data_IF_926403154434
#
_entry.id   IF_926403154434
#
_cell.length_a   1.000
_cell.length_b   1.000
_cell.length_c   1.000
_cell.angle_alpha   90.00
_cell.angle_beta   90.00
_cell.angle_gamma   90.00
#
_symmetry.space_group_name_H-M   'P 1'
#
loop_
_entity.id
_entity.type
_entity.pdbx_description
1 polymer ?
#
# COMPACT_ATOMS: atom_id res chain seq x y z
N UNK A 1 -20.97 28.82 2.20
CA UNK A 1 -21.68 27.78 1.78
C UNK A 1 -22.56 27.05 2.26
N UNK A 2 -23.59 27.23 2.66
CA UNK A 2 -24.35 26.75 4.25
C UNK A 2 -25.28 25.37 3.23
N UNK A 3 -24.59 23.73 3.45
CA UNK A 3 -24.97 22.28 3.35
C UNK A 3 -25.92 22.35 4.21
N UNK A 4 -27.08 21.28 3.78
CA UNK A 4 -28.03 20.15 4.62
C UNK A 4 -26.75 19.38 5.62
N UNK A 5 -27.19 19.03 6.38
CA UNK A 5 -26.53 18.13 7.16
C UNK A 5 -26.34 16.96 6.62
N UNK A 6 -27.03 16.60 5.92
CA UNK A 6 -27.37 15.44 4.81
C UNK A 6 -26.68 15.40 3.32
N UNK A 7 -26.69 16.61 3.05
CA UNK A 7 -26.16 17.26 1.75
C UNK A 7 -24.33 16.74 2.28
N UNK A 8 -23.91 17.37 3.32
CA UNK A 8 -22.67 17.37 3.61
C UNK A 8 -22.15 15.69 3.78
N UNK A 9 -22.96 14.98 4.52
CA UNK A 9 -22.55 13.83 4.86
C UNK A 9 -22.26 12.94 3.50
N UNK A 10 -23.13 13.26 2.44
CA UNK A 10 -23.24 12.87 1.19
C UNK A 10 -22.50 13.28 0.21
N UNK A 11 -21.44 14.24 0.44
CA UNK A 11 -20.63 15.20 -0.31
C UNK A 11 -19.12 14.56 0.46
N UNK A 12 -19.18 14.21 1.50
CA UNK A 12 -17.53 13.49 2.30
C UNK A 12 -17.64 12.35 1.93
N UNK A 13 -19.36 11.36 1.76
CA UNK A 13 -19.01 9.85 1.76
C UNK A 13 -18.27 10.41 0.57
N UNK A 14 -18.81 10.21 -0.73
CA UNK A 14 -18.12 10.83 -1.97
C UNK A 14 -16.33 10.72 -2.28
N UNK A 15 -16.07 11.93 -1.10
CA UNK A 15 -14.39 11.98 -1.01
C UNK A 15 -13.59 10.73 -0.44
N UNK A 16 -14.38 9.91 0.49
CA UNK A 16 -13.36 8.69 1.44
C UNK A 16 -13.18 7.76 0.36
N UNK A 17 -12.11 7.42 0.51
CA UNK A 17 -11.89 6.39 -0.23
C UNK A 17 -11.87 4.98 0.08
N UNK A 18 -12.53 4.31 -1.05
CA UNK A 18 -12.95 2.47 -1.17
C UNK A 18 -11.75 2.24 -0.14
N UNK A 19 -12.22 1.46 0.65
CA UNK A 19 -10.98 0.78 1.32
C UNK A 19 -10.07 -0.27 0.25
N UNK A 20 -8.69 -0.56 0.94
CA UNK A 20 -8.15 -1.29 0.38
C UNK A 20 -7.26 -0.85 -1.44
N UNK A 21 -7.82 -0.05 -1.76
CA UNK A 21 -7.09 0.98 -2.40
C UNK A 21 -6.05 1.85 -2.42
N UNK A 22 -5.16 1.53 -2.34
CA UNK A 22 -3.49 2.55 -2.60
C UNK A 22 -4.15 4.25 -3.35
N UNK A 23 -4.86 5.28 -2.96
CA UNK A 23 -5.13 6.22 -3.68
C UNK A 23 -3.14 6.97 -3.28
N UNK A 24 -3.07 7.16 -4.99
CA UNK A 24 -1.85 7.94 -4.70
C UNK A 24 -2.14 9.28 -4.66
N UNK A 25 -3.32 9.99 -4.45
CA UNK A 25 -3.46 11.87 -4.26
C UNK A 25 -4.82 11.74 -3.11
N UNK A 26 -4.37 12.33 -1.99
CA UNK A 26 -5.51 12.84 -1.33
C UNK A 26 -5.73 14.10 -0.90
N UNK A 27 -7.11 14.80 -1.45
CA UNK A 27 -6.89 16.18 -1.23
C UNK A 27 -7.94 16.60 -0.03
N UNK A 28 -7.64 18.32 0.64
CA UNK A 28 -8.23 17.98 1.68
C UNK A 28 -8.05 17.98 2.86
N UNK A 29 -8.48 17.54 4.33
CA UNK A 29 -8.53 16.85 5.08
C UNK A 29 -7.83 15.95 5.48
N UNK A 30 -8.19 15.03 4.14
CA UNK A 30 -8.00 13.64 4.38
C UNK A 30 -6.01 13.95 3.24
N UNK A 31 -5.54 14.39 2.85
CA UNK A 31 -3.94 14.98 2.61
C UNK A 31 -3.07 14.93 3.61
N UNK A 32 -1.97 14.16 3.02
CA UNK A 32 -1.02 13.83 4.11
C UNK A 32 -0.46 14.87 4.79
N UNK A 33 -0.37 16.32 4.09
CA UNK A 33 -0.22 17.83 4.84
C UNK A 33 -1.13 18.39 5.25
N UNK A 34 -2.33 17.89 5.62
CA UNK A 34 -3.82 18.66 5.88
C UNK A 34 -3.36 19.05 7.20
N UNK A 35 -3.37 20.46 7.90
CA UNK A 35 -3.23 20.98 8.99
C UNK A 35 -4.11 19.96 9.85
N UNK A 36 -5.23 19.75 9.58
CA UNK A 36 -6.46 19.17 10.80
C UNK A 36 -5.70 17.60 10.80
N UNK A 37 -5.06 16.96 10.13
CA UNK A 37 -4.37 15.78 10.12
C UNK A 37 -4.30 14.90 11.10
N UNK A 38 -3.71 15.75 12.24
CA UNK A 38 -3.08 15.28 13.70
C UNK A 38 -4.59 14.81 14.29
N UNK A 39 -5.49 15.42 14.12
CA UNK A 39 -7.27 14.84 15.19
C UNK A 39 -8.27 13.96 14.42
N UNK A 40 -7.60 13.74 13.05
CA UNK A 40 -8.15 12.88 12.22
C UNK A 40 -7.20 11.40 12.68
N UNK A 41 -6.64 11.11 12.37
CA UNK A 41 -5.52 10.50 12.71
C UNK A 41 -5.54 10.29 14.04
N UNK A 42 -5.52 10.88 15.19
CA UNK A 42 -5.54 9.96 16.08
C UNK A 42 -6.56 9.95 17.12
N UNK A 43 -8.19 9.79 16.71
CA UNK A 43 -8.93 8.91 16.84
C UNK A 43 -8.77 7.12 16.16
N UNK A 44 -7.75 7.02 15.02
CA UNK A 44 -7.85 5.48 15.02
C UNK A 44 -6.61 4.85 16.25
N UNK A 45 -5.66 6.01 16.36
CA UNK A 45 -4.18 5.96 17.22
C UNK A 45 -5.07 5.46 18.90
N UNK A 46 -6.50 6.39 19.17
CA UNK A 46 -6.83 5.86 20.27
C UNK A 46 -6.92 4.37 20.52
N UNK A 47 -7.87 3.97 19.61
CA UNK A 47 -8.54 2.85 18.98
C UNK A 47 -7.73 1.61 19.41
N UNK A 48 -6.63 1.84 18.44
CA UNK A 48 -5.49 0.92 18.31
C UNK A 48 -4.64 0.86 19.26
N UNK A 49 -4.57 1.79 19.99
CA UNK A 49 -3.73 1.52 21.31
C UNK A 49 -4.66 0.84 22.10
N UNK A 50 -5.50 -0.25 22.09
CA UNK A 50 -5.92 -1.02 22.72
C UNK A 50 -5.89 -2.27 22.39
N UNK A 51 -5.71 -2.97 20.79
CA UNK A 51 -5.43 -3.76 20.28
C UNK A 51 -3.76 -3.53 20.48
N UNK A 52 -3.25 -4.63 21.52
CA UNK A 52 -2.03 -4.70 22.39
C UNK A 52 -0.77 -4.48 21.43
N UNK A 53 -0.31 -3.61 21.16
CA UNK A 53 1.20 -3.43 19.98
C UNK A 53 1.89 -4.30 20.41
N UNK A 54 2.59 -5.98 19.85
CA UNK A 54 3.15 -6.47 20.27
C UNK A 54 4.55 -5.77 20.15
N UNK A 55 4.79 -5.33 20.22
CA UNK A 55 5.92 -3.98 21.07
C UNK A 55 5.82 -3.22 21.97
N UNK A 56 4.84 -3.84 22.57
CA UNK A 56 5.33 -2.72 24.21
C UNK A 56 5.89 -4.03 25.63
N UNK A 57 6.41 -4.97 24.70
CA UNK A 57 7.31 -5.83 25.65
C UNK A 57 8.53 -5.93 25.47
N UNK A 58 9.26 -5.20 25.86
CA UNK A 58 10.84 -5.22 25.66
C UNK A 58 11.01 -3.63 26.35
N UNK A 59 11.56 -3.16 27.18
CA UNK A 59 12.57 -2.47 27.62
C UNK A 59 13.87 -2.72 26.99
N UNK A 60 14.32 -1.60 26.52
CA UNK A 60 16.05 -1.52 26.44
C UNK A 60 16.41 -2.18 24.92
N UNK A 61 15.90 -3.22 24.42
CA UNK A 61 16.40 -3.24 22.99
C UNK A 61 16.71 -2.12 21.71
N UNK A 62 17.64 -1.05 21.56
CA UNK A 62 17.51 -0.54 20.58
C UNK A 62 17.08 -0.81 19.42
N UNK A 63 15.74 0.05 18.80
CA UNK A 63 14.78 0.04 18.10
C UNK A 63 15.62 -0.28 16.69
N UNK A 64 15.68 -1.16 16.03
CA UNK A 64 15.97 -1.46 14.54
C UNK A 64 15.42 -0.26 13.63
N UNK A 65 16.38 0.43 12.75
CA UNK A 65 16.33 1.53 12.14
C UNK A 65 15.79 0.73 11.14
N UNK A 66 15.87 -0.31 10.43
CA UNK A 66 15.70 -1.25 9.09
C UNK A 66 14.26 -2.24 9.54
N UNK A 67 13.51 -2.10 9.06
CA UNK A 67 12.39 -3.26 9.06
C UNK A 67 12.69 -4.09 8.08
N UNK A 68 13.00 -5.28 8.28
CA UNK A 68 13.20 -6.33 7.32
C UNK A 68 11.94 -6.49 6.69
N UNK A 69 11.86 -7.22 5.12
CA UNK A 69 10.75 -7.55 4.66
C UNK A 69 9.42 -8.05 5.06
N UNK A 70 10.10 -9.49 5.70
CA UNK A 70 9.16 -10.07 6.60
C UNK A 70 8.23 -9.47 7.81
N UNK A 71 9.00 -8.89 8.57
CA UNK A 71 8.76 -7.58 9.39
C UNK A 71 7.31 -6.63 8.91
N UNK A 72 7.77 -6.52 7.94
CA UNK A 72 6.97 -5.20 6.86
C UNK A 72 5.47 -6.30 6.54
N UNK A 73 5.63 -7.34 6.01
CA UNK A 73 4.92 -8.59 5.52
C UNK A 73 3.75 -8.26 7.26
N UNK A 74 4.44 -9.33 7.52
CA UNK A 74 3.45 -8.93 9.28
C UNK A 74 2.68 -7.58 9.68
N UNK A 75 3.21 -6.46 9.59
CA UNK A 75 2.64 -5.43 9.94
C UNK A 75 1.77 -4.69 9.41
N UNK A 76 2.09 -5.00 7.92
CA UNK A 76 0.89 -4.63 6.72
C UNK A 76 0.03 -5.70 6.49
N UNK A 77 0.51 -7.07 6.47
CA UNK A 77 -0.43 -8.26 6.36
C UNK A 77 -1.06 -8.88 6.89
N UNK A 78 -0.65 -9.13 8.17
CA UNK A 78 -0.69 -9.87 9.13
C UNK A 78 -0.22 -11.31 8.65
N UNK A 79 0.76 -11.10 7.47
CA UNK A 79 1.32 -12.79 6.98
C UNK A 79 2.78 -12.52 7.66
N UNK A 80 2.83 -14.12 8.20
CA UNK A 80 4.32 -14.40 8.56
C UNK A 80 5.60 -15.19 7.37
N UNK A 81 5.04 -14.92 6.54
CA UNK A 81 6.05 -15.29 5.44
C UNK A 81 7.28 -16.66 6.01
N UNK A 82 8.24 -16.44 6.88
CA UNK A 82 8.86 -16.93 7.48
C UNK A 82 8.64 -17.92 8.30
N UNK A 83 7.29 -18.71 8.58
CA UNK A 83 6.45 -19.50 8.90
C UNK A 83 6.24 -20.88 7.77
N UNK A 84 7.04 -21.57 8.23
CA UNK A 84 6.51 -23.20 7.40
C UNK A 84 5.23 -23.36 7.48
N UNK A 85 4.70 -23.23 6.47
CA UNK A 85 3.07 -24.17 6.50
C UNK A 85 2.91 -25.09 6.71
N UNK A 86 3.75 -26.14 6.70
CA UNK A 86 3.84 -27.57 7.03
C UNK A 86 4.16 -27.95 8.57
N UNK A 87 5.14 -27.91 9.28
CA UNK A 87 5.68 -27.83 10.31
C UNK A 87 5.65 -26.76 11.88
N UNK A 88 5.12 -25.58 10.74
CA UNK A 88 4.96 -24.10 11.65
C UNK A 88 6.65 -23.91 12.23
N UNK A 89 7.42 -24.13 11.48
CA UNK A 89 9.25 -24.11 12.22
C UNK A 89 9.67 -22.80 11.44
N UNK A 90 10.75 -22.49 11.74
CA UNK A 90 11.21 -21.16 11.46
C UNK A 90 11.87 -21.32 9.96
N UNK A 91 11.23 -20.89 8.82
CA UNK A 91 12.10 -20.62 7.37
C UNK A 91 13.21 -19.65 7.68
N UNK A 92 14.47 -19.71 6.40
CA UNK A 92 15.49 -19.00 6.69
C UNK A 92 15.66 -18.31 5.02
N UNK A 93 15.66 -16.99 4.51
CA UNK A 93 16.10 -16.42 2.94
C UNK A 93 17.48 -16.95 2.76
N UNK A 94 17.69 -17.73 1.70
CA UNK A 94 18.58 -17.69 1.48
C UNK A 94 19.37 -17.86 0.15
N UNK A 95 18.28 -17.44 -0.80
CA UNK A 95 18.92 -16.42 -2.22
C UNK A 95 17.38 -15.65 -2.91
N UNK A 96 18.06 -15.09 -3.31
CA UNK A 96 16.65 -13.90 -4.26
C UNK A 96 16.89 -14.19 -5.45
N UNK A 97 15.95 -15.22 -6.26
CA UNK A 97 16.40 -15.29 -7.90
C UNK A 97 15.68 -13.80 -8.67
N UNK A 98 16.17 -13.27 -8.95
CA UNK A 98 15.58 -12.11 -10.22
C UNK A 98 15.61 -12.65 -11.67
N UNK A 99 16.41 -13.55 -12.30
CA UNK A 99 16.65 -13.90 -13.44
C UNK A 99 15.21 -14.71 -14.10
N UNK A 100 14.44 -14.09 -14.88
CA UNK A 100 13.26 -14.85 -14.99
C UNK A 100 13.71 -15.83 -15.68
N UNK A 101 14.36 -16.10 -16.85
CA UNK A 101 14.64 -17.36 -17.45
C UNK A 101 14.89 -18.68 -16.35
N UNK A 102 15.32 -18.20 -15.12
CA UNK A 102 16.03 -18.98 -14.24
C UNK A 102 14.43 -19.67 -13.26
N UNK A 103 13.50 -18.55 -13.21
CA UNK A 103 12.28 -18.53 -12.32
C UNK A 103 11.17 -19.38 -13.28
N UNK A 104 11.47 -19.26 -14.50
CA UNK A 104 10.38 -20.11 -15.52
C UNK A 104 10.70 -21.43 -15.24
N UNK A 105 12.64 -21.80 -15.24
CA UNK A 105 13.08 -23.50 -15.27
C UNK A 105 12.10 -23.70 -14.13
N UNK A 106 12.26 -23.33 -13.17
CA UNK A 106 11.93 -23.66 -11.41
C UNK A 106 10.76 -23.79 -11.26
N UNK A 107 9.57 -22.69 -11.73
CA UNK A 107 8.61 -22.89 -11.61
C UNK A 107 7.79 -24.36 -12.64
N UNK A 108 8.32 -23.93 -13.58
CA UNK A 108 7.82 -25.34 -14.73
C UNK A 108 8.78 -26.96 -13.93
N UNK A 109 9.33 -26.59 -13.02
CA UNK A 109 9.94 -28.17 -12.63
C UNK A 109 8.92 -28.55 -11.14
N UNK A 110 8.60 -27.42 -10.95
CA UNK A 110 7.50 -27.68 -9.86
C UNK A 110 5.53 -28.08 -9.69
N UNK A 111 6.02 -28.11 -11.40
CA UNK A 111 4.23 -27.92 -11.79
C UNK A 111 3.20 -26.51 -12.12
N UNK A 112 4.25 -25.30 -11.21
CA UNK A 112 3.31 -24.00 -10.81
C UNK A 112 3.21 -23.42 -12.21
N UNK A 113 2.53 -22.44 -12.50
CA UNK A 113 1.89 -21.82 -13.59
C UNK A 113 3.56 -20.52 -13.73
N UNK A 114 3.92 -20.46 -14.46
CA UNK A 114 4.79 -19.50 -14.86
C UNK A 114 4.91 -17.90 -15.35
N UNK A 115 3.58 -17.92 -15.51
CA UNK A 115 2.98 -16.16 -15.81
C UNK A 115 2.08 -16.17 -14.67
N UNK A 116 2.18 -14.41 -14.38
CA UNK A 116 1.80 -13.74 -13.41
C UNK A 116 0.70 -13.64 -14.35
N UNK A 117 -0.51 -13.62 -14.35
CA UNK A 117 -1.90 -12.92 -14.84
C UNK A 117 -1.45 -11.39 -14.06
N UNK A 118 -0.41 -10.61 -14.95
CA UNK A 118 -0.57 -9.11 -14.82
C UNK A 118 -1.98 -8.27 -14.66
N UNK A 119 -2.48 -8.01 -13.76
CA UNK A 119 -4.06 -7.24 -13.75
C UNK A 119 -3.98 -6.20 -15.11
N UNK A 120 -4.34 -6.45 -16.08
CA UNK A 120 -4.62 -5.93 -17.16
C UNK A 120 -4.65 -3.73 -16.49
N UNK A 121 -3.33 -3.43 -17.33
CA UNK A 121 -3.63 -1.58 -16.96
C UNK A 121 -4.35 -0.98 -17.11
N UNK A 122 -5.68 -0.11 -16.14
CA UNK A 122 -6.28 0.32 -16.86
C UNK A 122 -6.40 1.06 -17.88
N UNK A 123 -7.48 0.82 -18.50
CA UNK A 123 -7.63 1.43 -19.63
C UNK A 123 -7.47 3.07 -19.76
N UNK A 124 -6.41 3.78 -20.69
CA UNK A 124 -6.30 4.57 -20.21
C UNK A 124 -7.32 5.35 -20.67
N UNK A 125 -7.88 6.37 -19.50
CA UNK A 125 -9.11 7.44 -19.71
C UNK A 125 -8.63 8.28 -20.84
N UNK A 126 -9.45 8.29 -21.95
CA UNK A 126 -9.42 9.27 -23.02
C UNK A 126 -9.58 10.64 -22.76
N UNK A 127 -8.80 11.31 -22.57
CA UNK A 127 -9.13 12.69 -22.00
C UNK A 127 -9.76 13.86 -23.88
N UNK A 128 -10.83 13.20 -23.98
CA UNK A 128 -11.45 13.67 -24.71
C UNK A 128 -10.90 15.64 -25.01
N UNK A 129 -10.09 15.68 -25.89
CA UNK A 129 -10.10 17.37 -26.03
C UNK A 129 -8.92 17.91 -25.18
N UNK A 130 -7.59 17.20 -25.32
CA UNK A 130 -6.51 18.64 -25.13
C UNK A 130 -5.96 18.70 -26.45
N UNK A 131 -6.38 19.57 -27.06
CA UNK A 131 -5.72 20.31 -28.54
C UNK A 131 -4.32 20.55 -28.23
N UNK A 132 -3.44 20.22 -28.87
CA UNK A 132 -2.06 20.66 -28.47
C UNK A 132 -1.83 21.76 -29.47
N UNK A 133 -1.75 22.58 -29.40
CA UNK A 133 -1.34 24.09 -29.83
C UNK A 133 0.44 23.63 -29.47
N UNK A 134 0.89 23.57 -30.55
CA UNK A 134 2.00 23.61 -30.27
C UNK A 134 2.86 25.15 -31.12
N UNK A 135 3.30 25.75 -29.90
CA UNK A 135 4.11 26.67 -30.20
C UNK A 135 5.60 26.66 -30.26
N UNK A 136 6.20 27.53 -31.76
CA UNK A 136 6.77 27.22 -32.48
C UNK A 136 8.04 28.35 -31.92
N UNK A 137 9.09 27.86 -31.75
CA UNK A 137 10.16 28.67 -31.35
C UNK A 137 10.99 28.64 -29.96
N UNK A 138 11.67 28.07 -29.59
CA UNK A 138 12.87 28.19 -29.12
C UNK A 138 14.38 26.98 -29.16
N UNK A 139 15.09 27.62 -29.68
CA UNK A 139 16.32 26.57 -30.27
C UNK A 139 17.02 26.68 -29.49
N UNK A 140 17.71 25.57 -29.45
CA UNK A 140 19.14 25.30 -28.47
C UNK A 140 19.78 25.66 -27.68
#
# INVERSE_FOLDING_TARGET
>A
MLFEPVEFLEKLAALTPRPEINLVLYHGVLAPRARWRPDVVAYRRTQRGRATDPRAEGEGAPRPRYWTWALLMRRAFDLDVLRCPRCAGRMQLIATIDDPAVIQRILAHLGLPGAREDPRPPLPLTAAGAEQQVLPGVTV
#
